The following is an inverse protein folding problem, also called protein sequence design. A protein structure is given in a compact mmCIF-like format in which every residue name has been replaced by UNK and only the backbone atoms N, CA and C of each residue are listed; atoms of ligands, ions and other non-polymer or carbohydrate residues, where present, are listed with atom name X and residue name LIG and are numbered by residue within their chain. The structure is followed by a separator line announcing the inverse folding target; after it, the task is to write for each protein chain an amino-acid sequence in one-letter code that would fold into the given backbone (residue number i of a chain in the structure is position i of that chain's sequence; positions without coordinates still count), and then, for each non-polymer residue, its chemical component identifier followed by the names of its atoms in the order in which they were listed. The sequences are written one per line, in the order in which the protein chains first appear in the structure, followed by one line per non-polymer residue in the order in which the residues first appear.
data_IF_732366494388
#
_entry.id   IF_732366494388
#
_cell.length_a   1.000
_cell.length_b   1.000
_cell.length_c   1.000
_cell.angle_alpha   90.00
_cell.angle_beta   90.00
_cell.angle_gamma   90.00
#
_symmetry.space_group_name_H-M   'P 1'
#
loop_
_entity.id
_entity.type
_entity.pdbx_description
1 polymer ?
#
# COMPACT_ATOMS: atom_id res chain seq x y z
N UNK A 1 46.40 22.31 20.66
CA UNK A 1 46.49 22.54 18.80
C UNK A 1 45.91 21.42 18.78
N UNK A 2 44.33 21.96 17.94
CA UNK A 2 43.48 21.01 17.60
C UNK A 2 43.63 21.57 15.78
N UNK A 3 44.76 21.63 15.28
CA UNK A 3 44.58 21.99 13.73
C UNK A 3 43.53 20.91 13.34
N UNK A 4 42.62 21.63 12.40
CA UNK A 4 41.62 21.38 11.90
C UNK A 4 42.13 19.78 10.81
N UNK A 5 41.77 18.57 11.11
CA UNK A 5 42.00 17.64 10.16
C UNK A 5 41.99 17.46 8.88
N UNK A 6 40.28 17.77 8.79
CA UNK A 6 39.59 17.68 7.74
C UNK A 6 39.36 19.11 7.16
N UNK A 7 39.65 18.80 5.93
CA UNK A 7 38.43 20.13 4.88
C UNK A 7 36.95 19.53 4.73
N UNK A 8 36.52 20.86 4.25
CA UNK A 8 35.53 20.59 3.58
C UNK A 8 34.78 19.88 2.21
N UNK A 9 35.89 19.73 1.70
CA UNK A 9 36.36 18.66 0.70
C UNK A 9 35.94 17.57 0.19
N UNK A 10 37.03 16.96 1.70
CA UNK A 10 37.06 15.35 2.20
C UNK A 10 35.77 14.85 2.90
N UNK A 11 34.93 15.57 3.24
CA UNK A 11 33.21 15.52 3.89
C UNK A 11 32.65 15.20 2.52
N UNK A 12 32.60 16.06 1.47
CA UNK A 12 31.77 16.38 0.42
C UNK A 12 32.29 15.00 -0.75
N UNK A 13 33.10 14.78 -0.57
CA UNK A 13 33.96 13.36 -1.27
C UNK A 13 33.00 11.72 -0.41
N UNK A 14 33.50 11.97 1.00
CA UNK A 14 32.78 10.97 1.67
C UNK A 14 31.13 10.86 1.57
N UNK A 15 30.40 12.18 1.84
CA UNK A 15 29.06 12.12 1.40
C UNK A 15 28.74 11.61 -0.08
N UNK A 16 29.80 11.82 -0.51
CA UNK A 16 29.59 11.39 -2.56
C UNK A 16 30.01 9.67 -2.34
N UNK A 17 30.94 9.04 -1.42
CA UNK A 17 30.86 7.86 -1.42
C UNK A 17 29.70 7.09 -0.61
N UNK A 18 29.07 7.78 0.44
CA UNK A 18 27.83 7.42 0.92
C UNK A 18 27.20 6.86 0.02
N UNK A 19 26.42 8.33 -1.11
CA UNK A 19 25.50 8.30 -1.87
C UNK A 19 25.75 6.66 -3.19
N UNK A 20 27.11 6.72 -3.42
CA UNK A 20 27.36 5.89 -4.37
C UNK A 20 27.51 4.63 -3.25
N UNK A 21 27.72 4.57 -2.26
CA UNK A 21 27.34 3.01 -1.38
C UNK A 21 25.97 2.83 -1.22
N UNK A 22 24.92 3.72 -1.35
CA UNK A 22 23.57 3.45 -0.74
C UNK A 22 23.02 2.95 -2.06
N UNK A 23 23.55 3.33 -3.73
CA UNK A 23 22.93 3.44 -5.22
C UNK A 23 23.71 2.28 -4.88
N UNK A 24 24.85 1.69 -4.86
CA UNK A 24 25.51 0.20 -5.30
C UNK A 24 24.35 -1.04 -4.28
N UNK A 25 23.83 -0.52 -3.11
CA UNK A 25 23.57 -1.62 -2.40
C UNK A 25 21.66 -1.54 -2.88
N UNK A 26 21.11 -0.44 -3.69
CA UNK A 26 20.31 -0.56 -4.24
C UNK A 26 19.98 -1.13 -5.20
N UNK A 27 21.14 -1.35 -6.07
CA UNK A 27 20.69 -2.01 -7.25
C UNK A 27 21.40 -4.05 -6.69
N UNK A 28 21.98 -4.12 -5.47
CA UNK A 28 22.36 -5.65 -5.10
C UNK A 28 20.98 -5.83 -5.04
N UNK A 29 20.22 -4.89 -3.97
CA UNK A 29 18.64 -5.28 -3.47
C UNK A 29 17.77 -5.55 -4.67
N UNK A 30 17.52 -4.38 -5.87
CA UNK A 30 17.13 -4.76 -6.77
C UNK A 30 17.67 -6.51 -7.64
N UNK A 31 18.82 -6.54 -7.57
CA UNK A 31 18.89 -7.55 -8.34
C UNK A 31 18.55 -9.03 -7.84
N UNK A 32 18.84 -8.76 -6.05
CA UNK A 32 17.98 -10.25 -5.61
C UNK A 32 16.51 -9.99 -4.97
N UNK A 33 16.06 -8.58 -5.42
CA UNK A 33 14.83 -9.03 -5.17
C UNK A 33 14.05 -9.49 -6.45
N UNK A 34 14.69 -9.19 -7.70
CA UNK A 34 14.42 -9.93 -9.21
C UNK A 34 14.61 -11.84 -9.26
N UNK A 35 15.71 -12.05 -8.67
CA UNK A 35 16.30 -13.25 -8.93
C UNK A 35 15.65 -14.23 -7.74
N UNK A 36 15.01 -13.41 -6.70
CA UNK A 36 14.87 -14.26 -5.20
C UNK A 36 12.80 -13.89 -4.99
N UNK A 37 11.94 -14.52 -4.56
CA UNK A 37 11.07 -14.22 -4.21
C UNK A 37 11.15 -13.70 -2.58
N UNK A 38 11.31 -12.95 -2.37
CA UNK A 38 12.00 -12.51 -1.30
C UNK A 38 10.47 -11.84 -0.29
N UNK A 39 9.35 -11.03 -1.40
CA UNK A 39 8.50 -11.00 -0.53
C UNK A 39 7.88 -11.59 0.50
N UNK A 40 7.42 -12.54 0.62
CA UNK A 40 6.98 -12.96 1.65
C UNK A 40 7.48 -13.53 3.13
N UNK A 41 9.23 -13.44 2.52
CA UNK A 41 10.20 -13.62 3.99
C UNK A 41 9.87 -12.73 5.06
N UNK A 42 10.00 -11.29 3.71
CA UNK A 42 10.14 -9.94 4.66
C UNK A 42 8.82 -9.76 5.24
N UNK A 43 7.69 -9.94 4.00
CA UNK A 43 6.54 -9.41 4.76
C UNK A 43 5.44 -10.44 4.86
N UNK A 44 5.50 -11.51 5.35
CA UNK A 44 5.10 -12.25 6.31
C UNK A 44 3.49 -12.70 6.68
N UNK A 45 2.85 -11.09 6.73
CA UNK A 45 1.61 -11.15 7.34
C UNK A 45 0.45 -10.48 5.94
N UNK A 46 1.70 -9.82 5.16
CA UNK A 46 0.87 -9.08 3.60
C UNK A 46 1.04 -10.30 2.86
N UNK A 47 2.08 -11.39 2.64
CA UNK A 47 2.42 -11.81 1.10
C UNK A 47 2.49 -13.51 1.91
N UNK A 48 1.64 -14.15 1.64
CA UNK A 48 1.41 -16.18 1.56
C UNK A 48 1.35 -16.64 0.92
N UNK A 49 2.41 -17.49 0.66
CA UNK A 49 2.60 -18.50 -0.55
C UNK A 49 1.50 -19.80 -0.08
N UNK A 50 0.15 -19.88 -1.14
CA UNK A 50 -0.35 -20.84 -0.91
C UNK A 50 -0.33 -21.52 -2.10
N UNK A 51 0.25 -23.01 -2.46
CA UNK A 51 0.05 -24.06 -3.35
C UNK A 51 0.73 -23.23 -4.97
N UNK A 52 1.72 -22.80 -5.03
CA UNK A 52 2.90 -21.87 -5.69
C UNK A 52 2.08 -20.67 -5.86
N UNK A 53 1.06 -20.44 -5.61
CA UNK A 53 0.08 -18.92 -5.59
C UNK A 53 0.47 -17.74 -4.83
N UNK A 54 1.18 -16.66 -4.79
CA UNK A 54 0.82 -15.32 -4.18
C UNK A 54 0.15 -14.90 -3.97
N UNK A 55 -0.15 -14.88 -2.71
CA UNK A 55 -1.62 -14.22 -2.19
C UNK A 55 -1.31 -13.07 -1.33
N UNK A 56 -1.88 -11.69 -1.50
CA UNK A 56 -1.87 -10.28 -0.75
C UNK A 56 -3.09 -10.87 0.40
N UNK A 57 -2.61 -10.24 1.67
CA UNK A 57 -4.09 -10.03 2.37
C UNK A 57 -5.19 -11.56 2.09
N UNK A 58 -4.71 -13.14 1.66
CA UNK A 58 -5.48 -13.63 1.31
C UNK A 58 -6.23 -13.33 -0.34
N UNK A 59 -5.75 -12.56 -0.99
CA UNK A 59 -6.20 -12.08 -2.26
C UNK A 59 -5.22 -12.64 -3.02
N UNK A 60 -5.44 -13.91 -4.17
CA UNK A 60 -4.61 -14.28 -5.42
C UNK A 60 -3.91 -12.86 -6.14
N UNK A 61 -2.78 -12.83 -5.94
CA UNK A 61 -2.08 -11.84 -6.95
C UNK A 61 -1.04 -12.52 -7.74
N UNK A 62 -1.29 -13.98 -7.73
CA UNK A 62 -0.30 -14.21 -9.04
C UNK A 62 -0.92 -14.18 -9.88
N UNK A 63 0.68 -13.39 -11.04
CA UNK A 63 -0.01 -12.78 -12.21
C UNK A 63 0.00 -14.14 -12.91
N UNK A 64 -1.56 -14.30 -13.43
CA UNK A 64 -1.89 -15.28 -14.14
C UNK A 64 -1.17 -14.67 -15.77
N UNK A 65 -0.43 -15.93 -16.24
CA UNK A 65 0.28 -15.72 -16.93
C UNK A 65 -0.57 -15.41 -18.43
N UNK A 66 0.10 -14.43 -19.43
CA UNK A 66 -0.46 -14.20 -20.61
C UNK A 66 -0.31 -15.50 -21.44
N UNK A 67 -1.05 -16.70 -20.84
CA UNK A 67 -1.36 -18.01 -21.45
C UNK A 67 -2.79 -18.49 -21.35
N UNK A 68 -3.13 -17.52 -22.96
CA UNK A 68 -4.61 -18.06 -23.82
C UNK A 68 -5.80 -18.48 -22.78
N UNK A 69 -6.16 -17.68 -22.19
CA UNK A 69 -7.64 -17.69 -22.17
C UNK A 69 -8.31 -17.45 -23.19
N UNK A 70 -8.88 -18.10 -23.87
CA UNK A 70 -9.35 -17.61 -25.32
C UNK A 70 -11.00 -17.18 -25.12
N UNK A 71 -11.81 -16.63 -24.33
CA UNK A 71 -12.64 -16.06 -24.36
C UNK A 71 -12.41 -14.49 -23.77
N UNK A 72 -13.63 -13.59 -25.08
CA UNK A 72 -13.33 -12.79 -25.01
C UNK A 72 -14.06 -12.09 -23.83
N UNK A 73 -14.00 -12.02 -22.58
CA UNK A 73 -14.85 -11.25 -21.63
C UNK A 73 -14.03 -10.02 -21.24
N UNK A 74 -14.44 -9.45 -22.61
CA UNK A 74 -14.51 -7.98 -22.46
C UNK A 74 -14.98 -6.71 -21.97
N UNK A 75 -14.71 -7.50 -20.59
CA UNK A 75 -15.06 -6.76 -19.27
C UNK A 75 -13.51 -6.29 -18.04
N UNK A 76 -13.26 -4.74 -18.53
CA UNK A 76 -12.70 -4.09 -17.56
C UNK A 76 -10.52 -4.18 -17.81
N UNK A 77 -10.33 -3.60 -18.80
CA UNK A 77 -8.79 -3.52 -18.45
C UNK A 77 -7.73 -3.43 -17.70
N UNK A 78 -7.36 -3.85 -16.92
CA UNK A 78 -6.58 -3.98 -15.82
C UNK A 78 -5.34 -4.88 -15.33
N UNK A 79 -4.60 -5.47 -16.24
CA UNK A 79 -3.32 -6.42 -16.03
C UNK A 79 -2.51 -5.83 -15.24
N UNK A 80 -2.56 -4.19 -15.36
CA UNK A 80 -1.76 -3.47 -14.25
C UNK A 80 -1.80 -3.61 -12.56
N UNK A 81 -2.40 -4.13 -12.30
CA UNK A 81 -2.68 -4.18 -11.05
C UNK A 81 -2.02 -4.75 -10.07
N UNK A 82 -1.84 -6.37 -10.34
CA UNK A 82 -1.22 -7.22 -9.63
C UNK A 82 0.38 -6.62 -9.40
N UNK A 83 0.76 -6.42 -10.46
CA UNK A 83 2.11 -6.22 -10.40
C UNK A 83 2.54 -4.74 -10.14
N UNK A 84 1.06 -3.92 -9.49
CA UNK A 84 1.36 -2.85 -8.95
C UNK A 84 1.71 -2.90 -7.54
N UNK A 85 0.83 -3.65 -6.88
CA UNK A 85 1.20 -4.08 -5.21
C UNK A 85 2.40 -4.55 -5.05
N UNK A 86 3.35 -5.34 -6.04
CA UNK A 86 4.52 -6.09 -5.93
C UNK A 86 5.51 -4.95 -5.67
N UNK A 87 5.67 -3.88 -6.91
CA UNK A 87 6.13 -3.06 -7.40
C UNK A 87 6.12 -1.87 -6.33
N UNK A 88 5.26 -1.68 -5.72
CA UNK A 88 5.23 -0.63 -4.84
C UNK A 88 5.43 -1.30 -3.64
N UNK A 89 5.48 -2.66 -3.01
CA UNK A 89 6.06 -3.62 -1.74
C UNK A 89 7.68 -3.67 -1.96
N UNK A 90 8.03 -3.96 -3.33
CA UNK A 90 9.69 -3.29 -3.47
C UNK A 90 10.00 -2.05 -3.72
N UNK A 91 9.09 -1.01 -3.98
CA UNK A 91 9.20 0.32 -3.25
C UNK A 91 9.90 1.23 -2.16
N UNK A 92 9.34 0.35 -1.43
CA UNK A 92 8.60 0.61 0.27
C UNK A 92 9.96 -0.21 0.58
N UNK A 93 10.65 -1.54 0.29
CA UNK A 93 11.86 -1.93 0.80
C UNK A 93 12.65 -1.20 0.11
N UNK A 94 13.29 -0.72 -0.60
CA UNK A 94 14.14 0.65 -1.08
C UNK A 94 14.26 1.33 -0.08
N UNK A 95 13.19 2.26 -0.10
CA UNK A 95 12.92 3.17 0.88
C UNK A 95 13.46 3.20 2.16
N UNK A 96 12.96 1.50 3.02
CA UNK A 96 13.17 1.18 4.32
C UNK A 96 15.04 1.24 4.03
N UNK A 97 15.68 0.37 3.44
CA UNK A 97 16.76 0.37 2.78
C UNK A 97 17.79 1.64 2.59
N UNK A 98 16.88 2.80 2.17
CA UNK A 98 17.84 4.30 2.41
C UNK A 98 18.15 4.49 3.70
N UNK A 99 16.83 4.70 4.71
CA UNK A 99 16.65 5.21 5.98
C UNK A 99 17.22 4.67 6.60
N UNK A 100 17.74 3.06 6.58
CA UNK A 100 18.42 2.46 7.56
C UNK A 100 19.82 2.47 7.51
N UNK A 101 20.17 2.43 5.91
CA UNK A 101 21.88 3.24 5.82
C UNK A 101 21.89 4.36 5.86
N UNK A 102 21.29 5.33 5.56
CA UNK A 102 21.57 6.64 6.44
C UNK A 102 21.27 6.70 7.73
N UNK A 103 20.44 5.80 8.43
CA UNK A 103 20.85 5.78 10.18
C UNK A 103 22.51 5.41 10.55
N UNK A 104 22.97 3.75 10.04
CA UNK A 104 23.94 3.67 10.09
C UNK A 104 25.17 4.58 9.90
N UNK A 105 25.02 5.48 8.58
CA UNK A 105 25.93 6.28 8.37
C UNK A 105 26.25 7.56 9.50
N UNK A 106 24.87 8.16 9.75
CA UNK A 106 24.82 9.02 11.03
C UNK A 106 24.90 8.23 12.25
N UNK A 107 24.81 7.71 12.91
CA UNK A 107 25.53 7.18 13.53
C UNK A 107 26.54 6.41 13.76
N UNK A 108 27.10 5.57 13.13
CA UNK A 108 28.53 4.44 13.02
C UNK A 108 29.87 5.52 12.18
N UNK A 109 29.51 6.36 11.43
CA UNK A 109 30.58 6.74 10.61
C UNK A 109 30.79 8.54 10.99
N UNK A 110 29.53 8.86 10.74
CA UNK A 110 29.99 10.51 11.08
C UNK A 110 28.89 10.92 12.04
N UNK A 111 29.10 11.84 13.32
CA UNK A 111 28.19 12.33 14.23
C UNK A 111 28.28 13.74 13.84
N UNK A 112 26.85 14.32 13.55
CA UNK A 112 27.22 15.95 13.10
C UNK A 112 26.19 16.13 14.34
N UNK A 113 26.45 17.92 14.75
CA UNK A 113 25.71 18.74 15.37
C UNK A 113 25.67 20.28 14.42
N UNK A 114 24.45 20.94 14.98
CA UNK A 114 24.48 21.88 13.93
C UNK A 114 24.09 23.01 15.12
N UNK A 115 24.56 24.39 14.82
CA UNK A 115 23.96 25.44 16.30
C UNK A 115 24.46 26.57 15.51
N UNK A 116 23.13 26.62 15.70
CA UNK A 116 22.14 27.75 14.87
C UNK A 116 22.20 29.19 15.57
N UNK A 117 22.72 28.98 16.98
CA UNK A 117 22.29 30.15 18.02
C UNK A 117 23.29 31.42 18.10
N UNK A 118 23.80 31.31 16.67
CA UNK A 118 24.72 32.53 16.25
C UNK A 118 26.25 32.81 17.24
N UNK A 119 26.56 31.66 18.37
CA UNK A 119 28.06 31.87 19.16
C UNK A 119 28.25 30.61 19.04
N UNK A 120 29.59 31.27 19.43
CA UNK A 120 30.95 30.48 19.10
C UNK A 120 30.80 28.65 19.59
N UNK A 121 30.17 27.74 19.24
CA UNK A 121 30.39 26.85 19.34
C UNK A 121 31.39 26.21 20.26
N UNK A 122 31.57 26.19 21.46
CA UNK A 122 32.65 26.09 22.74
C UNK A 122 32.17 24.53 22.70
N UNK A 123 31.29 24.43 23.40
CA UNK A 123 31.25 22.81 23.16
C UNK A 123 31.24 21.98 22.65
N UNK A 124 30.84 22.06 21.23
CA UNK A 124 31.08 20.97 20.48
C UNK A 124 33.04 21.18 19.99
N UNK A 125 33.26 22.05 19.97
CA UNK A 125 35.25 22.10 20.05
C UNK A 125 35.48 21.76 21.03
N UNK A 126 35.39 22.21 21.99
CA UNK A 126 36.17 20.74 23.31
C UNK A 126 35.40 19.45 23.50
N UNK A 127 34.42 18.69 23.00
CA UNK A 127 34.28 17.90 22.78
C UNK A 127 35.32 17.10 21.18
N UNK A 128 35.98 17.76 20.70
CA UNK A 128 36.70 17.27 19.53
C UNK A 128 35.92 17.87 17.93
N UNK A 129 35.20 18.26 17.70
CA UNK A 129 33.99 18.50 16.16
C UNK A 129 35.01 19.45 15.78
N UNK A 130 35.17 18.78 14.73
CA UNK A 130 35.55 20.38 13.65
C UNK A 130 34.11 21.08 12.89
N UNK A 131 34.41 22.17 13.23
CA UNK A 131 33.38 23.17 12.90
C UNK A 131 33.53 23.97 11.89
N UNK A 132 32.56 23.89 11.27
CA UNK A 132 32.20 24.99 10.10
C UNK A 132 31.31 26.05 9.87
N UNK A 133 31.60 27.30 9.68
CA UNK A 133 30.48 28.59 9.65
C UNK A 133 30.06 28.59 8.36
N UNK A 134 28.94 28.87 8.18
CA UNK A 134 28.50 29.76 6.63
C UNK A 134 27.63 31.01 7.23
N UNK A 135 27.74 32.05 6.57
CA UNK A 135 26.95 33.20 7.10
C UNK A 135 25.47 32.66 6.24
N UNK A 136 24.12 32.86 7.04
CA UNK A 136 23.04 32.24 6.59
C UNK A 136 22.49 33.18 5.76
N UNK A 137 22.96 33.60 4.53
CA UNK A 137 22.68 33.89 2.99
C UNK A 137 21.83 33.33 2.60
N UNK A 138 21.04 33.42 1.59
CA UNK A 138 20.34 32.72 0.39
C UNK A 138 21.21 32.42 -0.60
N UNK A 139 22.00 33.13 -0.93
CA UNK A 139 23.04 33.02 -2.14
C UNK A 139 24.35 32.08 -1.45
N UNK A 140 24.24 31.40 0.00
CA UNK A 140 25.21 30.51 0.42
C UNK A 140 24.94 29.50 0.15
N UNK A 141 23.14 29.37 0.27
CA UNK A 141 22.89 28.01 -0.41
C UNK A 141 23.27 27.17 -1.02
N UNK A 142 23.51 28.18 -2.38
CA UNK A 142 23.96 27.61 -3.98
C UNK A 142 25.77 27.54 -3.82
N UNK A 143 26.01 28.49 -3.11
CA UNK A 143 27.42 28.48 -3.55
C UNK A 143 28.15 27.39 -1.97
N UNK A 144 27.90 27.26 -1.00
CA UNK A 144 28.25 26.33 -0.07
C UNK A 144 29.88 26.54 0.16
N UNK A 145 30.10 27.87 0.21
CA UNK A 145 31.57 28.41 0.98
C UNK A 145 30.85 28.45 2.47
N UNK A 146 31.93 27.31 3.09
CA UNK A 146 31.54 27.03 4.70
C UNK A 146 33.05 27.30 5.05
N UNK A 147 33.47 28.46 5.91
CA UNK A 147 35.04 29.01 6.10
C UNK A 147 34.90 27.71 7.78
N UNK A 148 35.92 27.26 8.18
CA UNK A 148 36.32 26.31 9.24
C UNK A 148 36.65 27.45 10.01
N UNK A 149 36.14 27.16 11.44
CA UNK A 149 36.00 27.52 12.53
C UNK A 149 37.36 27.11 13.40
N UNK A 150 38.31 27.99 13.88
CA UNK A 150 39.39 28.10 14.16
C UNK A 150 39.00 28.03 15.75
N UNK A 151 38.88 25.89 16.36
CA UNK A 151 38.52 26.51 17.83
C UNK A 151 39.26 26.81 18.71
N UNK A 152 40.68 27.46 18.65
CA UNK A 152 41.72 28.08 19.30
C UNK A 152 41.72 29.38 19.42
N UNK A 153 40.40 30.01 18.72
CA UNK A 153 40.31 31.31 18.15
C UNK A 153 39.10 32.46 18.20
N UNK A 154 38.33 32.12 19.65
CA UNK A 154 37.30 32.80 20.07
C UNK A 154 36.47 33.81 19.55
N UNK A 155 37.53 34.78 19.86
CA UNK A 155 37.63 36.15 19.38
C UNK A 155 37.40 36.52 17.52
N UNK A 156 38.28 35.68 16.76
CA UNK A 156 38.13 35.83 15.41
C UNK A 156 36.76 35.42 14.95
N UNK A 157 35.77 34.32 15.36
CA UNK A 157 34.42 34.44 15.18
C UNK A 157 33.40 35.45 15.80
N UNK A 158 33.41 35.86 16.66
CA UNK A 158 32.52 37.01 17.11
C UNK A 158 32.79 38.36 16.58
N UNK A 159 33.94 38.45 15.53
CA UNK A 159 33.72 39.90 15.13
C UNK A 159 33.37 39.86 13.57
N UNK A 160 32.25 38.74 12.95
CA UNK A 160 31.81 38.81 11.49
C UNK A 160 30.18 39.21 11.55
N UNK A 161 29.68 39.71 12.82
CA UNK A 161 28.46 40.19 13.10
C UNK A 161 26.96 39.96 12.58
N UNK A 162 27.49 38.71 11.79
CA UNK A 162 26.42 37.72 10.72
C UNK A 162 25.38 36.62 11.79
N UNK A 163 24.28 36.26 11.64
CA UNK A 163 23.80 35.36 11.59
C UNK A 163 24.29 34.04 11.17
N UNK A 164 24.98 33.26 11.48
CA UNK A 164 25.81 32.02 11.51
C UNK A 164 25.02 30.98 11.89
N UNK A 165 25.26 29.75 10.42
CA UNK A 165 24.78 29.00 10.96
C UNK A 165 26.29 27.97 11.40
N UNK A 166 26.68 27.00 12.40
CA UNK A 166 28.02 26.39 12.49
C UNK A 166 27.52 24.71 12.36
N UNK A 167 27.84 24.19 11.61
CA UNK A 167 28.21 23.05 11.43
C UNK A 167 28.96 22.30 11.89
N UNK A 168 28.95 21.52 12.96
CA UNK A 168 30.04 20.52 13.81
C UNK A 168 29.74 19.43 13.22
N UNK A 169 31.12 18.83 12.83
CA UNK A 169 31.43 16.73 12.43
C UNK A 169 32.25 16.44 13.10
N UNK A 170 32.16 15.32 13.55
CA UNK A 170 32.84 14.81 14.20
C UNK A 170 33.10 12.92 13.52
N UNK A 171 34.37 12.26 13.43
CA UNK A 171 34.13 10.49 12.88
C UNK A 171 34.32 10.07 14.25
N UNK A 172 33.23 9.19 13.86
CA UNK A 172 33.05 8.41 15.24
C UNK A 172 34.30 7.50 15.40
N UNK A 173 34.74 7.42 16.74
CA UNK A 173 35.76 6.32 16.48
C UNK A 173 35.11 4.86 17.03
N UNK A 174 35.94 4.38 15.62
CA UNK A 174 35.61 2.11 15.29
C UNK A 174 35.38 1.63 16.77
N UNK A 175 34.01 1.63 17.71
CA UNK A 175 34.20 0.65 18.59
C UNK A 175 32.98 -0.34 18.20
N UNK A 176 33.32 -1.42 18.21
CA UNK A 176 32.68 -2.80 18.03
C UNK A 176 31.14 -2.72 18.73
N UNK A 177 31.24 -2.38 20.19
CA UNK A 177 30.36 -2.64 20.65
C UNK A 177 29.13 -1.23 20.70
N UNK A 178 29.58 -0.37 20.05
CA UNK A 178 28.55 0.59 19.24
C UNK A 178 28.19 0.61 18.22
N UNK A 179 28.99 -0.34 17.35
CA UNK A 179 28.47 -0.69 15.75
C UNK A 179 27.31 -1.87 16.01
N UNK A 180 27.82 -2.71 17.20
CA UNK A 180 26.92 -3.44 16.96
C UNK A 180 25.32 -3.34 17.94
N UNK A 181 25.44 -2.25 18.39
CA UNK A 181 24.42 -1.36 19.34
C UNK A 181 22.96 -0.97 18.13
N UNK A 182 24.01 0.31 17.48
CA UNK A 182 23.00 0.58 16.17
C UNK A 182 23.05 -0.69 15.15
N UNK A 183 23.84 -1.36 14.93
CA UNK A 183 23.24 -2.11 14.07
C UNK A 183 21.74 -3.06 14.26
N UNK A 184 22.20 -3.30 15.79
CA UNK A 184 20.66 -3.84 16.33
C UNK A 184 19.29 -2.85 16.32
N UNK A 185 20.04 -1.65 16.72
CA UNK A 185 18.94 -0.54 16.32
C UNK A 185 18.27 -0.73 14.69
N UNK A 186 19.17 -0.46 13.93
CA UNK A 186 18.64 -0.49 12.72
C UNK A 186 17.95 -1.35 11.95
N UNK A 187 18.18 -2.97 11.96
CA UNK A 187 17.56 -4.13 12.02
C UNK A 187 15.78 -3.83 13.05
N UNK A 188 16.01 -3.09 13.99
CA UNK A 188 15.28 -3.18 14.73
C UNK A 188 13.82 -2.15 14.18
N UNK A 189 14.65 -1.21 13.36
CA UNK A 189 14.10 -0.09 12.40
C UNK A 189 13.48 -0.76 11.17
N UNK A 190 14.23 -1.25 10.46
CA UNK A 190 14.01 -2.14 9.35
C UNK A 190 12.57 -2.86 9.50
N UNK A 191 12.84 -4.13 10.18
CA UNK A 191 11.20 -4.39 11.11
C UNK A 191 10.29 -3.73 11.23
N UNK A 192 10.32 -2.34 12.19
CA UNK A 192 9.43 -1.68 12.53
C UNK A 192 8.47 -0.69 11.03
N UNK A 193 9.32 -0.60 10.35
CA UNK A 193 8.50 0.12 9.04
C UNK A 193 7.94 -0.85 8.11
N UNK A 194 8.51 -2.78 7.83
CA UNK A 194 7.89 -3.57 7.65
C UNK A 194 6.67 -4.01 8.07
N UNK A 195 6.59 -3.36 9.41
CA UNK A 195 4.94 -3.71 10.21
C UNK A 195 4.73 -2.50 10.23
N UNK A 196 4.82 -1.66 10.25
CA UNK A 196 4.28 0.01 9.87
C UNK A 196 3.13 -0.38 8.41
N UNK A 197 4.39 -0.87 7.95
CA UNK A 197 3.37 -0.74 5.88
C UNK A 197 2.37 -1.59 5.88
N UNK A 198 2.72 -2.95 6.83
CA UNK A 198 1.56 -4.40 6.45
C UNK A 198 0.22 -3.58 7.19
N UNK A 199 0.42 -3.09 8.51
CA UNK A 199 -0.98 -2.93 9.39
C UNK A 199 -1.82 -1.59 8.83
N UNK A 200 -0.78 -0.44 8.15
CA UNK A 200 -0.96 0.51 7.46
C UNK A 200 -1.65 0.33 6.31
N UNK A 201 -1.36 -0.18 5.20
CA UNK A 201 -2.30 -0.92 4.27
C UNK A 201 -3.09 -1.73 4.92
N UNK A 202 -3.11 -2.38 5.84
CA UNK A 202 -4.21 -3.41 5.82
C UNK A 202 -5.40 -2.76 6.16
N UNK A 203 -4.93 -1.60 7.57
CA UNK A 203 -6.48 -0.44 7.85
C UNK A 203 -7.11 0.26 6.53
N UNK A 204 -5.79 1.05 5.65
CA UNK A 204 -6.33 1.77 4.91
C UNK A 204 -7.15 0.91 3.40
N UNK A 205 -6.65 -0.14 3.49
CA UNK A 205 -7.50 -1.31 2.77
C UNK A 205 -9.09 -1.35 3.27
N UNK A 206 -9.34 -1.32 3.94
CA UNK A 206 -10.71 -2.04 4.55
C UNK A 206 -11.31 -0.68 4.57
N UNK A 207 -10.70 0.46 5.27
CA UNK A 207 -11.85 1.14 5.54
C UNK A 207 -11.32 3.03 4.39
N UNK A 208 -12.19 3.40 4.04
CA UNK A 208 -12.45 4.84 2.86
C UNK A 208 -11.54 5.48 3.99
N UNK A 209 -11.93 6.26 5.25
CA UNK A 209 -11.79 7.43 6.11
C UNK A 209 -10.15 6.64 6.01
N UNK A 210 -9.58 5.98 6.33
CA UNK A 210 -8.17 5.99 6.22
C UNK A 210 -7.18 6.26 4.83
N UNK A 211 -7.67 5.52 3.54
CA UNK A 211 -7.22 6.23 2.81
C UNK A 211 -7.33 7.57 2.70
N UNK A 212 -8.51 8.21 3.02
CA UNK A 212 -8.97 10.16 2.98
C UNK A 212 -7.94 10.77 3.92
N UNK A 213 -7.50 9.82 5.40
CA UNK A 213 -7.09 10.49 6.30
C UNK A 213 -5.63 10.45 5.82
N UNK A 214 -5.08 9.53 5.05
CA UNK A 214 -3.62 9.79 4.28
C UNK A 214 -3.18 10.82 3.46
N UNK A 215 -4.68 11.01 2.77
CA UNK A 215 -4.26 11.77 1.42
C UNK A 215 -4.64 13.45 1.98
N UNK A 216 -4.87 13.56 3.50
CA UNK A 216 -4.82 14.77 3.82
C UNK A 216 -4.00 14.80 4.87
N UNK A 217 -3.08 13.96 5.27
CA UNK A 217 -1.75 13.82 5.98
C UNK A 217 -0.99 14.22 4.96
N UNK A 218 -0.77 13.30 3.51
CA UNK A 218 0.67 13.91 2.66
C UNK A 218 -0.13 15.49 2.57
N UNK A 219 -1.25 15.95 2.30
CA UNK A 219 -1.51 17.25 2.12
C UNK A 219 -0.71 18.43 2.74
N UNK A 220 -1.48 18.11 4.12
CA UNK A 220 -0.96 18.83 5.08
C UNK A 220 0.70 18.66 5.16
N UNK A 221 1.69 17.56 5.12
CA UNK A 221 2.81 16.97 4.82
C UNK A 221 3.49 18.52 3.84
N UNK A 222 2.84 18.43 2.72
CA UNK A 222 3.27 19.11 1.71
C UNK A 222 3.32 20.96 1.93
N UNK A 223 2.29 20.98 2.12
CA UNK A 223 1.97 22.38 2.77
C UNK A 223 2.94 23.16 3.73
N UNK A 224 3.21 22.16 5.05
CA UNK A 224 3.94 22.58 6.22
C UNK A 224 5.43 22.59 5.74
N UNK A 225 6.36 21.67 4.87
CA UNK A 225 7.38 21.55 3.89
C UNK A 225 7.37 22.82 3.26
N UNK A 226 6.27 23.42 2.17
CA UNK A 226 6.81 24.51 1.40
C UNK A 226 6.70 25.86 2.57
N UNK A 227 5.96 25.78 3.44
CA UNK A 227 6.11 26.57 4.33
C UNK A 227 7.20 26.84 4.77
N UNK A 228 7.89 25.76 5.40
CA UNK A 228 8.89 25.72 6.38
C UNK A 228 10.32 25.87 5.19
N UNK A 229 10.57 25.64 3.81
CA UNK A 229 11.10 26.18 2.39
C UNK A 229 10.95 27.77 2.93
N UNK A 230 9.72 27.66 2.69
CA UNK A 230 9.64 29.40 2.41
C UNK A 230 10.45 30.31 3.96
N UNK A 231 10.35 30.19 4.89
CA UNK A 231 10.51 30.14 6.50
C UNK A 231 11.91 30.20 6.43
N UNK A 232 13.10 29.42 5.32
CA UNK A 232 14.19 29.19 5.80
C UNK A 232 14.29 27.98 6.76
N UNK A 233 12.94 27.49 7.53
CA UNK A 233 13.69 26.54 8.39
C UNK A 233 14.06 24.90 7.59
N UNK A 234 13.64 24.73 7.15
CA UNK A 234 13.89 23.19 5.97
C UNK A 234 15.60 22.91 6.24
N UNK A 235 15.85 24.05 5.73
CA UNK A 235 17.35 23.66 5.55
C UNK A 235 17.95 23.46 6.68
N UNK A 236 17.87 24.03 7.62
CA UNK A 236 18.24 23.54 9.32
C UNK A 236 18.29 22.13 9.65
N UNK A 237 16.72 21.60 9.33
CA UNK A 237 16.00 20.31 9.09
C UNK A 237 16.97 19.02 8.28
N UNK A 238 17.43 19.58 7.17
CA UNK A 238 17.94 19.00 5.71
C UNK A 238 19.52 18.99 6.17
N UNK A 239 20.03 19.73 7.22
CA UNK A 239 21.64 20.00 7.56
C UNK A 239 22.13 18.63 7.90
N UNK A 240 21.26 17.93 8.68
CA UNK A 240 21.23 17.05 8.54
C UNK A 240 21.06 15.63 7.38
N UNK A 241 21.86 14.62 7.43
CA UNK A 241 21.72 13.62 6.29
C UNK A 241 20.40 13.00 6.59
N UNK A 242 20.53 12.44 7.82
CA UNK A 242 19.09 11.58 8.20
C UNK A 242 17.86 12.69 8.02
N UNK A 243 17.79 13.61 8.15
CA UNK A 243 16.28 14.64 8.14
C UNK A 243 16.26 14.64 6.88
N UNK A 244 16.86 14.63 6.44
CA UNK A 244 16.99 14.96 4.42
C UNK A 244 15.91 13.38 4.43
N UNK A 245 16.50 12.71 4.23
CA UNK A 245 16.00 11.25 3.99
C UNK A 245 15.04 11.01 4.75
N UNK A 246 14.70 11.26 6.00
CA UNK A 246 13.09 11.31 6.69
C UNK A 246 12.65 12.06 5.96
N UNK A 247 12.11 13.39 5.85
CA UNK A 247 11.52 14.41 5.30
C UNK A 247 11.24 13.88 3.70
N UNK A 248 12.42 13.44 3.07
CA UNK A 248 11.88 12.60 1.85
C UNK A 248 10.94 11.25 1.78
N UNK A 249 11.62 10.88 2.74
CA UNK A 249 11.17 9.32 2.46
C UNK A 249 9.65 9.10 3.52
N UNK A 250 9.39 9.76 4.15
CA UNK A 250 7.58 9.75 4.75
C UNK A 250 6.92 10.54 3.95
N UNK A 251 6.49 11.39 3.21
CA UNK A 251 6.01 11.42 2.06
C UNK A 251 5.20 10.37 0.92
N UNK A 252 6.71 9.83 0.84
CA UNK A 252 6.79 8.76 -0.35
C UNK A 252 6.04 7.40 0.36
N UNK A 253 6.22 7.06 2.22
CA UNK A 253 6.26 6.31 2.65
C UNK A 253 4.28 6.06 2.16
N UNK A 254 3.74 7.03 2.80
CA UNK A 254 2.69 7.54 3.13
C UNK A 254 1.57 7.42 1.89
N UNK A 255 2.75 8.11 0.34
CA UNK A 255 1.80 7.81 -1.13
C UNK A 255 1.95 6.19 -1.35
N UNK A 256 3.13 5.50 -0.98
CA UNK A 256 3.42 4.14 -1.38
C UNK A 256 2.22 3.17 -0.42
N UNK A 257 1.82 3.11 0.55
CA UNK A 257 0.82 2.68 1.52
C UNK A 257 -0.67 3.18 1.11
N UNK A 258 -0.88 4.44 0.53
CA UNK A 258 -2.01 5.20 -0.18
C UNK A 258 -2.20 3.95 -1.22
N UNK A 259 -1.18 3.83 -2.53
CA UNK A 259 -1.04 3.70 -3.46
C UNK A 259 -1.82 2.04 -3.35
N UNK A 260 -0.67 1.05 -2.86
CA UNK A 260 -1.00 0.04 -2.61
C UNK A 260 -2.15 -0.29 -1.95
N UNK A 261 -2.55 0.51 -0.59
CA UNK A 261 -4.57 0.03 -0.33
C UNK A 261 -5.04 0.16 -0.92
N UNK A 262 -5.50 1.34 -2.07
CA UNK A 262 -5.89 1.26 -3.39
C UNK A 262 -6.23 0.37 -4.43
N UNK A 263 -5.45 -0.25 -4.96
CA UNK A 263 -5.09 -1.13 -5.39
C UNK A 263 -5.55 -2.39 -4.58
N UNK A 264 -5.13 -3.04 -3.79
CA UNK A 264 -5.85 -3.84 -2.82
C UNK A 264 -7.33 -3.76 -2.85
N UNK A 265 -7.59 -2.93 -2.61
CA UNK A 265 -9.81 -2.32 -2.05
C UNK A 265 -9.66 -2.60 -3.75
N UNK A 266 -9.41 -2.06 -4.39
CA UNK A 266 -9.87 -2.84 -6.04
C UNK A 266 -9.67 -4.60 -6.72
N UNK A 267 -8.95 -5.05 -6.10
CA UNK A 267 -8.53 -6.30 -6.26
C UNK A 267 -9.83 -7.54 -5.42
N UNK A 268 -9.79 -6.65 -4.12
CA UNK A 268 -10.81 -7.13 -3.45
C UNK A 268 -12.07 -6.85 -4.07
N UNK A 269 -12.41 -5.77 -4.26
CA UNK A 269 -13.86 -5.78 -5.03
C UNK A 269 -14.20 -6.62 -6.61
N UNK A 270 -13.41 -6.89 -7.22
CA UNK A 270 -13.03 -7.27 -8.35
C UNK A 270 -12.84 -8.91 -8.28
N UNK A 271 -12.90 -9.50 -7.25
CA UNK A 271 -12.78 -10.83 -6.58
C UNK A 271 -14.15 -11.41 -6.31
N UNK A 272 -14.87 -10.14 -5.41
CA UNK A 272 -16.16 -10.42 -5.16
C UNK A 272 -17.01 -10.47 -5.88
N UNK A 273 -17.05 -9.45 -7.24
CA UNK A 273 -17.38 -9.72 -7.81
C UNK A 273 -17.68 -10.88 -9.22
N UNK A 274 -16.54 -11.62 -9.08
CA UNK A 274 -16.15 -12.96 -9.62
C UNK A 274 -16.90 -14.02 -9.12
N UNK A 275 -17.03 -13.97 -7.93
CA UNK A 275 -17.29 -15.03 -6.49
C UNK A 275 -18.68 -14.78 -6.93
N UNK A 276 -19.47 -13.40 -6.71
CA UNK A 276 -21.18 -13.53 -7.57
C UNK A 276 -20.94 -14.13 -8.36
N UNK A 277 -20.64 -13.86 -9.17
CA UNK A 277 -20.72 -14.66 -11.26
C UNK A 277 -20.95 -15.91 -10.83
N UNK A 278 -19.73 -16.51 -10.04
CA UNK A 278 -19.22 -17.90 -10.30
C UNK A 278 -20.56 -18.55 -9.57
N UNK A 279 -21.00 -17.84 -8.75
CA UNK A 279 -21.79 -18.88 -7.60
C UNK A 279 -23.13 -18.37 -8.70
N UNK A 280 -23.55 -17.63 -9.25
CA UNK A 280 -24.72 -17.17 -9.65
C UNK A 280 -25.10 -18.38 -10.90
N UNK A 281 -23.74 -18.73 -12.07
CA UNK A 281 -23.52 -19.35 -12.60
C UNK A 281 -23.81 -21.15 -12.35
N UNK A 282 -23.08 -21.23 -11.25
CA UNK A 282 -23.14 -23.08 -10.48
C UNK A 282 -24.52 -22.95 -10.14
N UNK A 283 -25.82 -21.65 -9.47
CA UNK A 283 -26.53 -21.72 -8.82
C UNK A 283 -27.70 -22.54 -10.02
N UNK A 284 -27.68 -21.58 -11.23
CA UNK A 284 -28.38 -21.67 -12.39
C UNK A 284 -28.15 -22.32 -13.14
N UNK A 285 -27.00 -23.31 -12.92
CA UNK A 285 -26.52 -24.58 -13.37
C UNK A 285 -27.53 -25.79 -13.03
N UNK A 286 -26.94 -25.60 -11.47
CA UNK A 286 -27.77 -26.68 -10.27
C UNK A 286 -29.43 -26.85 -11.07
N UNK A 287 -30.42 -25.21 -10.92
CA UNK A 287 -31.41 -24.95 -11.33
C UNK A 287 -31.68 -25.65 -12.18
N UNK A 288 -31.44 -26.00 -13.67
CA UNK A 288 -31.46 -26.18 -14.61
C UNK A 288 -31.33 -27.65 -14.75
N UNK A 289 -30.59 -28.49 -14.10
CA UNK A 289 -30.00 -29.92 -14.06
C UNK A 289 -31.50 -30.72 -13.19
N UNK A 290 -31.73 -29.97 -12.20
CA UNK A 290 -33.05 -30.50 -11.12
C UNK A 290 -34.27 -30.53 -11.88
N UNK A 291 -34.32 -28.95 -12.71
CA UNK A 291 -35.52 -29.05 -13.61
C UNK A 291 -35.66 -30.04 -14.54
N UNK A 292 -34.45 -30.68 -15.74
CA UNK A 292 -34.46 -31.10 -16.13
C UNK A 292 -34.53 -32.78 -15.80
N UNK A 293 -34.33 -32.93 -14.77
CA UNK A 293 -34.35 -34.10 -13.93
C UNK A 293 -36.12 -34.30 -13.57
N UNK A 294 -36.82 -33.56 -13.14
CA UNK A 294 -38.28 -33.18 -12.75
C UNK A 294 -39.13 -33.60 -14.00
N UNK A 295 -38.74 -32.95 -15.30
CA UNK A 295 -39.29 -33.09 -16.57
C UNK A 295 -39.74 -34.59 -16.45
N UNK A 296 -38.30 -35.39 -16.98
CA UNK A 296 -38.09 -36.25 -17.04
C UNK A 296 -38.86 -37.36 -16.45
N UNK A 297 -39.09 -37.32 -14.91
CA UNK A 297 -39.51 -38.26 -14.34
C UNK A 297 -41.40 -38.23 -14.18
N UNK A 298 -41.66 -37.93 -15.36
CA UNK A 298 -43.45 -37.00 -15.45
C UNK A 298 -44.21 -38.46 -15.30
N UNK A 299 -44.14 -39.34 -14.75
CA UNK A 299 -45.19 -40.13 -13.91
C UNK A 299 -46.16 -40.03 -13.11
N UNK A 300 -45.06 -39.08 -11.66
CA UNK A 300 -45.43 -38.89 -10.49
C UNK A 300 -46.00 -37.40 -9.56
N UNK A 301 -46.90 -36.88 -10.68
CA UNK A 301 -46.67 -35.33 -10.70
C UNK A 301 -47.26 -34.69 -9.55
N UNK A 302 -48.50 -35.59 -9.09
CA UNK A 302 -49.15 -34.27 -7.94
C UNK A 302 -49.20 -35.19 -7.02
N UNK A 303 -48.64 -35.71 -5.97
CA UNK A 303 -48.11 -36.14 -5.15
C UNK A 303 -46.32 -35.36 -4.56
N UNK A 304 -45.67 -35.15 -5.65
CA UNK A 304 -44.27 -34.70 -5.22
C UNK A 304 -44.85 -32.76 -5.09
N UNK A 305 -45.51 -32.25 -5.74
CA UNK A 305 -45.71 -30.83 -5.97
C UNK A 305 -45.25 -30.19 -4.01
N UNK A 306 -46.00 -31.24 -3.21
CA UNK A 306 -45.99 -30.45 -1.77
C UNK A 306 -44.20 -30.98 -1.06
N UNK A 307 -43.90 -32.05 -1.53
CA UNK A 307 -42.63 -32.56 -1.16
C UNK A 307 -41.72 -31.03 -1.71
N UNK A 308 -41.83 -30.69 -3.43
CA UNK A 308 -41.02 -29.76 -4.16
C UNK A 308 -40.49 -28.45 -3.01
N UNK A 309 -41.79 -28.09 -2.65
CA UNK A 309 -41.82 -26.92 -1.21
C UNK A 309 -40.43 -26.94 -1.12
N UNK A 310 -41.02 -28.09 0.20
CA UNK A 310 -39.60 -28.47 1.64
C UNK A 310 -38.33 -28.45 0.78
N UNK A 311 -38.09 -29.11 -0.02
CA UNK A 311 -36.94 -29.29 -0.38
C UNK A 311 -36.15 -28.65 -1.42
N UNK A 312 -37.11 -27.35 -2.18
CA UNK A 312 -36.49 -26.00 -2.75
C UNK A 312 -36.09 -25.64 -1.25
N UNK A 313 -36.96 -25.23 -0.38
CA UNK A 313 -36.79 -24.16 0.93
C UNK A 313 -35.21 -24.54 1.87
N UNK A 314 -35.59 -25.97 1.52
CA UNK A 314 -34.28 -26.60 2.59
C UNK A 314 -33.09 -26.98 1.31
N UNK A 315 -32.70 -26.43 -0.13
CA UNK A 315 -31.77 -26.68 -0.67
C UNK A 315 -31.24 -24.89 -0.73
N UNK A 316 -32.63 -24.00 -1.13
CA UNK A 316 -32.01 -22.60 -0.43
C UNK A 316 -31.46 -22.36 0.53
N UNK A 317 -31.73 -22.72 1.80
CA UNK A 317 -31.68 -22.57 3.16
C UNK A 317 -29.90 -22.99 3.46
N UNK A 318 -29.25 -24.48 2.71
CA UNK A 318 -28.29 -25.04 2.86
C UNK A 318 -27.66 -24.13 1.99
N UNK A 319 -27.95 -23.19 0.71
CA UNK A 319 -26.70 -22.91 -0.06
C UNK A 319 -26.97 -21.57 0.46
N UNK A 320 -27.99 -20.63 1.36
CA UNK A 320 -27.92 -19.40 1.61
C UNK A 320 -26.69 -19.73 3.59
N UNK A 321 -26.91 -20.86 3.62
CA UNK A 321 -26.04 -21.67 4.87
C UNK A 321 -24.40 -21.05 4.20
N UNK A 322 -24.28 -21.99 3.06
CA UNK A 322 -23.00 -22.25 2.30
C UNK A 322 -22.42 -20.54 1.93
N UNK A 323 -23.50 -19.70 1.39
CA UNK A 323 -23.05 -17.95 1.03
C UNK A 323 -22.90 -17.75 2.33
N UNK A 324 -23.38 -17.71 3.61
CA UNK A 324 -23.24 -16.64 4.23
C UNK A 324 -21.91 -17.54 5.39
N UNK A 325 -22.06 -18.75 4.90
CA UNK A 325 -20.43 -18.91 5.65
C UNK A 325 -18.72 -19.05 5.00
N UNK A 326 -19.13 -19.09 3.54
CA UNK A 326 -18.09 -18.31 2.67
C UNK A 326 -17.79 -16.87 2.96
N UNK A 327 -18.80 -15.81 2.81
CA UNK A 327 -18.87 -14.36 3.10
C UNK A 327 -18.41 -14.32 4.24
N UNK A 328 -18.84 -15.02 5.60
CA UNK A 328 -18.75 -15.10 6.75
C UNK A 328 -17.33 -15.66 7.05
N UNK A 329 -16.46 -16.36 6.22
CA UNK A 329 -15.44 -16.82 5.91
C UNK A 329 -14.51 -15.55 5.36
N UNK A 330 -14.58 -14.71 4.73
CA UNK A 330 -14.29 -13.97 3.97
C UNK A 330 -14.25 -12.86 5.13
N UNK A 331 -14.95 -12.58 6.07
CA UNK A 331 -15.56 -11.31 7.00
C UNK A 331 -14.74 -11.95 8.38
N UNK A 332 -14.91 -13.01 8.38
CA UNK A 332 -14.16 -13.30 9.49
C UNK A 332 -12.34 -13.77 9.95
N UNK A 333 -12.38 -14.06 8.23
CA UNK A 333 -10.85 -12.82 8.03
C UNK A 333 -10.14 -11.96 8.47
N UNK A 334 -11.30 -11.27 8.36
CA UNK A 334 -10.69 -9.78 8.74
C UNK A 334 -10.97 -9.03 10.50
N UNK A 335 -10.35 -10.31 10.80
CA UNK A 335 -10.45 -10.52 12.82
C UNK A 335 -9.23 -9.75 12.79
N UNK A 336 -9.57 -8.43 12.87
CA UNK A 336 -8.61 -6.99 13.87
C UNK A 336 -9.98 -6.05 14.04
N UNK A 337 -11.62 -6.69 14.26
CA UNK A 337 -12.09 -5.56 14.96
C UNK A 337 -12.93 -4.54 14.28
N UNK A 338 -12.89 -4.45 12.87
CA UNK A 338 -13.31 -3.25 12.30
C UNK A 338 -14.61 -3.76 11.31
N UNK A 339 -15.52 -3.90 12.10
CA UNK A 339 -17.48 -4.24 11.38
C UNK A 339 -16.96 -3.50 10.20
N UNK A 340 -17.17 -3.44 8.82
CA UNK A 340 -17.60 -2.79 7.82
C UNK A 340 -19.00 -2.90 7.66
N UNK A 341 -19.85 -2.19 7.96
CA UNK A 341 -20.95 -2.10 8.10
C UNK A 341 -21.81 -1.92 6.32
N UNK A 342 -21.82 -3.06 5.53
CA UNK A 342 -22.35 -2.60 3.92
C UNK A 342 -23.53 -3.68 4.30
N UNK A 343 -24.22 -2.53 3.87
CA UNK A 343 -26.39 -3.02 4.28
C UNK A 343 -26.45 -4.07 3.11
N UNK A 344 -27.28 -4.56 4.22
CA UNK A 344 -27.82 -5.84 3.89
C UNK A 344 -27.95 -6.43 2.50
N UNK A 345 -27.86 -7.26 1.92
CA UNK A 345 -27.67 -7.61 0.53
C UNK A 345 -28.88 -8.11 0.93
N UNK A 346 -30.02 -7.58 0.18
CA UNK A 346 -31.20 -8.88 -0.14
C UNK A 346 -30.82 -9.01 -1.67
N UNK A 347 -31.02 -10.15 -1.16
CA UNK A 347 -30.64 -10.96 -2.45
C UNK A 347 -32.76 -11.16 -2.85
N UNK A 348 -33.02 -10.07 -3.37
CA UNK A 348 -34.48 -10.36 -4.25
C UNK A 348 -34.48 -11.43 -4.76
N UNK A 349 -34.78 -12.49 -4.47
CA UNK A 349 -35.42 -13.10 -5.29
C UNK A 349 -36.16 -12.83 -6.03
N UNK A 350 -36.49 -12.83 -7.60
CA UNK A 350 -37.68 -12.13 -7.99
C UNK A 350 -38.90 -12.77 -7.90
N UNK A 351 -39.92 -11.99 -7.59
CA UNK A 351 -41.29 -13.09 -7.62
C UNK A 351 -41.36 -13.90 -8.76
N UNK A 352 -41.84 -15.25 -8.50
CA UNK A 352 -42.34 -16.32 -9.84
C UNK A 352 -43.35 -15.66 -9.87
N UNK A 353 -44.08 -14.83 -10.72
CA UNK A 353 -45.53 -14.67 -11.02
C UNK A 353 -46.04 -15.72 -11.81
N UNK A 354 -46.10 -17.31 -11.03
CA UNK A 354 -47.19 -17.92 -11.94
C UNK A 354 -48.17 -17.54 -12.13
N UNK A 355 -48.44 -16.98 -13.40
CA UNK A 355 -49.74 -16.80 -14.22
C UNK A 355 -50.40 -18.49 -14.88
N UNK A 356 -50.51 -19.13 -13.51
CA UNK A 356 -51.33 -20.72 -13.69
C UNK A 356 -52.76 -20.10 -14.77
N UNK A 357 -52.95 -19.80 -15.86
CA UNK A 357 -54.23 -20.01 -16.39
C UNK A 357 -54.67 -21.28 -15.98
N UNK A 358 -55.39 -21.37 -15.69
CA UNK A 358 -56.26 -22.49 -15.64
C UNK A 358 -57.56 -22.73 -16.55
N UNK A 359 -56.92 -23.43 -17.81
CA UNK A 359 -57.79 -23.81 -18.57
C UNK A 359 -58.31 -24.92 -18.36
N UNK A 360 -59.55 -24.74 -17.99
CA UNK A 360 -60.79 -25.34 -17.96
C UNK A 360 -61.27 -26.74 -19.42
N UNK A 361 -61.36 -27.60 -19.41
CA UNK A 361 -61.51 -28.05 -21.28
C UNK A 361 -62.90 -28.57 -20.91
N UNK A 362 -63.52 -27.59 -20.98
CA UNK A 362 -65.35 -28.02 -21.71
C UNK A 362 -65.39 -28.44 -22.94
N UNK A 363 -65.70 -29.46 -23.12
CA UNK A 363 -65.87 -30.02 -24.84
C UNK A 363 -67.73 -29.12 -25.43
N UNK A 364 -67.28 -28.28 -26.29
CA UNK A 364 -68.42 -28.56 -27.18
C UNK A 364 -67.75 -28.00 -29.15
N UNK A 365 -68.74 -28.35 -30.08
CA UNK A 365 -68.40 -28.01 -30.91
C UNK A 365 -69.28 -26.89 -31.60
N UNK A 366 -68.66 -26.22 -32.25
CA UNK A 366 -69.41 -25.29 -33.31
C UNK A 366 -68.40 -24.29 -34.13
N UNK A 367 -68.38 -24.07 -35.41
CA UNK A 367 -68.01 -23.69 -36.65
C UNK A 367 -68.05 -21.75 -36.41
N UNK A 368 -66.87 -21.27 -37.34
CA UNK A 368 -66.22 -20.83 -38.49
C UNK A 368 -66.93 -18.72 -37.87
N UNK A 369 -66.02 -18.19 -38.12
CA UNK A 369 -65.59 -17.44 -39.01
C UNK A 369 -63.80 -16.65 -38.98
N UNK A 370 -64.15 -16.19 -40.49
CA UNK A 370 -63.05 -15.50 -40.87
C UNK A 370 -62.72 -13.86 -40.28
N UNK A 371 -61.60 -13.39 -39.98
CA UNK A 371 -61.99 -12.20 -40.09
C UNK A 371 -60.66 -10.88 -40.13
N UNK A 372 -59.58 -10.80 -40.98
CA UNK A 372 -58.83 -9.82 -40.89
C UNK A 372 -58.31 -8.76 -40.19
N UNK A 373 -57.23 -8.04 -39.72
CA UNK A 373 -57.01 -6.86 -39.56
C UNK A 373 -55.69 -6.06 -38.75
N UNK A 374 -54.97 -5.60 -39.79
CA UNK A 374 -54.36 -4.42 -39.40
C UNK A 374 -53.71 -3.73 -38.01
N UNK A 375 -52.49 -4.00 -38.06
CA UNK A 375 -51.72 -2.14 -38.94
C UNK A 375 -51.86 -1.49 -37.79
N UNK A 376 -50.49 -0.93 -37.23
CA UNK A 376 -49.89 0.53 -36.97
C UNK A 376 -50.57 1.28 -35.72
N UNK A 377 -49.28 1.81 -34.96
CA UNK A 377 -49.26 3.07 -34.94
C UNK A 377 -49.01 3.59 -33.35
N UNK A 378 -48.07 4.69 -33.47
CA UNK A 378 -47.93 5.32 -32.15
C UNK A 378 -46.44 4.95 -31.95
N UNK A 379 -45.04 5.52 -31.64
CA UNK A 379 -44.94 7.57 -30.86
C UNK A 379 -45.22 7.17 -29.46
N UNK A 380 -43.54 7.32 -28.53
CA UNK A 380 -42.80 8.33 -28.74
C UNK A 380 -41.85 7.41 -28.52
#
# INVERSE_FOLDING_TARGET
MSTNTFSWFEYQLLALTLGGGMCISLVLLEAALRRYHILPLLYNGIFTVKKRRLNCFNIDITDAPMGKVEEPVRIVRGPLRSQSIRSKAKMNLRLTMCIVLSYLWQFCVIDYVIVTRGGFPSDECRRGFDCFSSPLNFDTIFTRDMDPVDCDREEDFNSGGGQIIVNCMKFVDPNAANWLMHLAISHSLWLLFAKAFEIIVWMASGNKAMTTFMLVLLLLYTIAAIALFFAGLLLEFTSSWIGFVVTLSFPAFVAICRQTALALRELRRAEIARLRTSVGTDFGSAVEAWTAAAAQDGSHALQREIIMDDTLEQGAEGMRKRVNNAMQRIYSQDTYGLTLDIGAVNVEVPPQQSKFTTQRVDGRKNDVYSSNGNTASHLE
#
